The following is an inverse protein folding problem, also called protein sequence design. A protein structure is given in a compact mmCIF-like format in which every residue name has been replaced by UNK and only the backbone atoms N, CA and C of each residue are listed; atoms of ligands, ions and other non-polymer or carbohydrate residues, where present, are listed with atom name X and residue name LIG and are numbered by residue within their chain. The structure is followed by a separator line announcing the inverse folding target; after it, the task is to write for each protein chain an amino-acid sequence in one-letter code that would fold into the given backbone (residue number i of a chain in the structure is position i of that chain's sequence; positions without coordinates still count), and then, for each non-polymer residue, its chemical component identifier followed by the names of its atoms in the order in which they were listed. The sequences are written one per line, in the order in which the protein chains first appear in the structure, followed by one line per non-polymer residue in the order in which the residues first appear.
data_IF_090421802694
#
_entry.id   IF_090421802694
#
_cell.length_a   1.000
_cell.length_b   1.000
_cell.length_c   1.000
_cell.angle_alpha   90.00
_cell.angle_beta   90.00
_cell.angle_gamma   90.00
#
_symmetry.space_group_name_H-M   'P 1'
#
loop_
_entity.id
_entity.type
_entity.pdbx_description
1 polymer ?
#
# COMPACT_ATOMS: atom_id res chain seq x y z
N UNK A 1 -13.62 -47.88 32.41
CA UNK A 1 -13.79 -46.73 31.13
C UNK A 1 -12.11 -45.86 31.32
N UNK A 2 -11.61 -46.31 30.11
CA UNK A 2 -10.50 -45.77 29.82
C UNK A 2 -10.26 -44.62 29.24
N UNK A 3 -9.97 -43.63 29.63
CA UNK A 3 -10.23 -42.43 28.62
C UNK A 3 -9.03 -42.22 27.44
N UNK A 4 -9.11 -42.18 26.41
CA UNK A 4 -8.10 -41.52 25.82
C UNK A 4 -7.49 -40.66 25.96
N UNK A 5 -5.76 -41.28 25.55
CA UNK A 5 -4.54 -40.41 25.87
C UNK A 5 -4.95 -39.39 24.56
N UNK A 6 -4.69 -38.42 25.11
CA UNK A 6 -4.59 -37.32 23.77
C UNK A 6 -3.38 -36.77 23.56
N UNK A 7 -2.75 -38.06 22.13
CA UNK A 7 -1.42 -38.04 21.82
C UNK A 7 -1.54 -36.65 20.10
N UNK A 8 -0.94 -35.49 21.41
CA UNK A 8 -1.01 -34.76 19.76
C UNK A 8 -0.07 -34.75 18.67
N UNK A 9 0.90 -35.71 18.46
CA UNK A 9 1.97 -36.08 17.75
C UNK A 9 0.83 -36.96 16.77
N UNK A 10 -0.11 -37.81 17.25
CA UNK A 10 -0.96 -38.57 16.39
C UNK A 10 -2.09 -37.42 15.65
N UNK A 11 -2.74 -36.22 16.32
CA UNK A 11 -3.67 -35.65 15.36
C UNK A 11 -2.61 -34.40 14.28
N UNK A 12 -1.59 -34.49 15.00
CA UNK A 12 -0.56 -33.32 14.28
C UNK A 12 -0.43 -34.19 12.80
N UNK A 13 -0.34 -35.30 12.60
CA UNK A 13 0.05 -36.56 11.54
C UNK A 13 -1.23 -36.15 11.09
N UNK A 14 -2.54 -35.87 11.26
CA UNK A 14 -4.04 -35.81 10.42
C UNK A 14 -3.84 -35.06 9.56
N UNK A 15 -3.18 -33.73 10.19
CA UNK A 15 -3.22 -32.41 9.32
C UNK A 15 -2.33 -32.43 8.43
N UNK A 16 -1.87 -33.39 7.98
CA UNK A 16 -0.77 -33.59 6.39
C UNK A 16 -1.44 -33.28 5.28
N UNK A 17 -2.26 -32.56 5.22
CA UNK A 17 -3.13 -32.95 3.75
C UNK A 17 -4.44 -31.80 3.90
N UNK A 18 -4.84 -31.20 4.91
CA UNK A 18 -6.19 -30.41 5.35
C UNK A 18 -5.11 -28.88 4.54
N UNK A 19 -5.65 -28.46 3.61
CA UNK A 19 -5.35 -27.06 2.87
C UNK A 19 -5.70 -25.97 4.15
N UNK A 20 -4.56 -25.23 4.69
CA UNK A 20 -5.40 -24.41 5.50
C UNK A 20 -6.55 -23.01 4.94
N UNK A 21 -7.56 -22.94 6.03
CA UNK A 21 -8.32 -21.82 5.11
C UNK A 21 -7.71 -20.99 5.49
N UNK A 22 -8.36 -19.71 4.60
CA UNK A 22 -7.76 -18.77 4.29
C UNK A 22 -6.84 -17.58 5.47
N UNK A 23 -8.29 -17.86 6.68
CA UNK A 23 -8.25 -17.35 7.68
C UNK A 23 -6.54 -17.44 9.07
N UNK A 24 -6.51 -19.22 8.25
CA UNK A 24 -5.62 -19.48 9.17
C UNK A 24 -4.43 -19.04 8.15
N UNK A 25 -4.43 -19.05 6.94
CA UNK A 25 -2.86 -18.79 6.37
C UNK A 25 -2.34 -17.39 6.55
N UNK A 26 -3.69 -16.48 6.50
CA UNK A 26 -3.81 -15.32 7.23
C UNK A 26 -3.13 -15.40 8.94
N UNK A 27 -3.06 -15.80 9.60
CA UNK A 27 -2.84 -16.03 11.15
C UNK A 27 -1.36 -16.69 10.88
N UNK A 28 -0.89 -17.31 10.44
CA UNK A 28 0.62 -17.79 9.67
C UNK A 28 1.32 -17.11 9.18
N UNK A 29 0.41 -16.37 8.21
CA UNK A 29 1.20 -15.04 7.90
C UNK A 29 1.81 -13.82 9.07
N UNK A 30 0.63 -13.26 9.76
CA UNK A 30 0.96 -12.47 10.74
C UNK A 30 1.62 -13.19 11.68
N UNK A 31 2.05 -14.38 12.01
CA UNK A 31 3.38 -15.04 13.27
C UNK A 31 4.44 -15.47 13.08
N UNK A 32 4.51 -15.35 11.60
CA UNK A 32 5.73 -16.45 10.79
C UNK A 32 6.80 -15.45 9.69
N UNK A 33 6.43 -14.87 8.95
CA UNK A 33 7.33 -13.58 8.03
C UNK A 33 6.90 -12.31 8.60
N UNK A 34 8.32 -11.57 8.32
CA UNK A 34 8.56 -10.49 8.09
C UNK A 34 6.94 -9.67 7.61
N UNK A 35 6.55 -8.61 8.38
CA UNK A 35 5.11 -8.00 8.67
C UNK A 35 4.52 -7.87 7.64
N UNK A 36 3.19 -8.70 7.21
CA UNK A 36 2.20 -8.37 6.17
C UNK A 36 2.16 -6.68 5.67
N UNK A 37 1.91 -6.51 4.05
CA UNK A 37 2.10 -5.08 3.89
C UNK A 37 0.47 -4.88 3.59
N UNK A 38 0.28 -3.79 3.70
CA UNK A 38 -1.24 -3.21 3.49
C UNK A 38 -0.96 -2.20 2.32
N UNK A 39 -1.33 -2.35 1.03
CA UNK A 39 -1.54 -1.34 0.07
C UNK A 39 -2.76 -0.57 0.06
N UNK A 40 -2.74 0.63 -0.06
CA UNK A 40 -3.73 1.45 -0.34
C UNK A 40 -4.13 2.02 -1.09
N UNK A 41 -5.18 3.20 -1.56
CA UNK A 41 -5.32 4.06 -2.62
C UNK A 41 -4.60 5.50 -2.06
N UNK A 42 -5.00 6.39 -2.79
CA UNK A 42 -4.54 7.87 -2.20
C UNK A 42 -5.72 8.56 -1.52
N UNK A 43 -6.81 7.42 -1.40
CA UNK A 43 -7.86 7.89 -0.21
C UNK A 43 -8.07 6.86 0.71
N UNK A 44 -6.91 6.11 1.04
CA UNK A 44 -6.74 4.78 2.27
C UNK A 44 -8.01 3.92 1.60
N UNK A 45 -8.30 3.52 0.87
CA UNK A 45 -8.95 2.22 0.58
C UNK A 45 -8.01 1.20 0.31
N UNK A 46 -8.41 -0.16 0.78
CA UNK A 46 -7.32 -1.45 0.88
C UNK A 46 -7.53 -2.02 -0.48
N UNK A 47 -6.66 -1.69 -0.95
CA UNK A 47 -6.38 -2.40 -2.02
C UNK A 47 -5.88 -3.91 -2.27
N UNK A 48 -5.02 -4.51 -1.63
CA UNK A 48 -4.57 -5.62 -1.37
C UNK A 48 -3.75 -5.69 -0.35
N UNK A 49 -3.60 -6.89 0.21
CA UNK A 49 -2.41 -7.38 1.12
C UNK A 49 -1.39 -8.09 0.83
N UNK A 50 0.08 -8.07 0.38
CA UNK A 50 0.98 -8.38 0.22
C UNK A 50 1.48 -9.29 1.24
N UNK A 51 2.68 -10.30 1.53
CA UNK A 51 2.97 -11.40 1.99
C UNK A 51 4.61 -10.60 3.06
N UNK A 52 4.91 -10.03 2.11
CA UNK A 52 5.90 -9.63 2.98
C UNK A 52 6.38 -7.80 1.81
N UNK A 53 7.32 -7.09 2.66
CA UNK A 53 7.89 -6.13 2.09
C UNK A 53 8.73 -6.13 1.04
N UNK A 54 9.81 -7.18 1.31
CA UNK A 54 10.81 -7.50 0.22
C UNK A 54 9.99 -8.14 -0.71
N UNK A 55 9.08 -8.94 -1.02
CA UNK A 55 8.46 -9.56 -1.92
C UNK A 55 8.12 -8.58 -3.07
N UNK A 56 7.63 -7.29 -2.30
CA UNK A 56 6.52 -6.30 -3.12
C UNK A 56 7.65 -5.30 -3.89
N UNK A 57 9.06 -5.39 -3.03
CA UNK A 57 10.47 -4.23 -3.55
C UNK A 57 10.45 -5.06 -4.35
N UNK A 58 11.03 -6.36 -4.68
CA UNK A 58 11.51 -7.39 -5.77
C UNK A 58 10.68 -6.98 -6.73
N UNK A 59 9.28 -7.31 -6.56
CA UNK A 59 8.06 -6.96 -7.37
C UNK A 59 8.31 -5.53 -8.39
N UNK A 60 8.41 -4.31 -7.54
CA UNK A 60 8.73 -3.30 -8.18
C UNK A 60 9.68 -3.16 -9.17
N UNK A 61 11.02 -3.66 -8.35
CA UNK A 61 12.19 -4.01 -9.64
C UNK A 61 13.41 -4.20 -9.02
N UNK A 62 13.73 -3.76 -7.62
CA UNK A 62 14.47 -3.84 -7.04
C UNK A 62 14.94 -4.35 -5.12
N UNK A 63 14.91 -4.91 -4.12
CA UNK A 63 15.32 -4.97 -3.27
C UNK A 63 15.53 -3.51 -2.46
N UNK A 64 16.37 -2.77 -3.08
CA UNK A 64 16.59 -1.40 -3.02
C UNK A 64 15.32 -1.07 -2.72
N UNK A 65 14.08 -0.75 -3.29
CA UNK A 65 13.37 -0.10 -3.04
C UNK A 65 12.34 -0.02 -1.68
N UNK A 66 12.80 -1.14 -0.70
CA UNK A 66 12.12 -1.32 0.20
C UNK A 66 12.61 -0.18 1.38
N UNK A 67 13.69 0.50 1.34
CA UNK A 67 14.23 1.51 2.00
C UNK A 67 13.35 2.70 2.03
N UNK A 68 12.65 2.98 0.35
CA UNK A 68 11.38 3.98 -0.10
C UNK A 68 10.17 3.46 0.66
N UNK A 69 9.55 2.68 0.75
CA UNK A 69 8.21 1.90 1.36
C UNK A 69 8.76 2.00 2.66
N UNK A 70 9.62 1.60 3.56
CA UNK A 70 9.74 1.43 4.94
C UNK A 70 9.73 3.41 5.50
N UNK A 71 10.07 4.54 4.94
CA UNK A 71 10.27 5.62 4.54
C UNK A 71 8.75 6.07 4.71
N UNK A 72 8.44 5.27 3.85
CA UNK A 72 6.41 6.08 3.13
C UNK A 72 6.20 5.46 4.57
N UNK A 73 5.70 4.19 4.72
CA UNK A 73 5.19 3.73 6.34
C UNK A 73 5.37 4.32 7.07
N UNK A 74 6.79 4.83 7.35
CA UNK A 74 7.33 5.15 8.69
C UNK A 74 7.02 7.11 8.94
N UNK A 75 6.68 7.58 7.58
CA UNK A 75 6.35 8.98 7.70
C UNK A 75 4.83 9.17 7.72
N UNK A 76 3.99 8.08 7.51
CA UNK A 76 2.78 7.45 6.88
C UNK A 76 2.38 8.69 5.65
N UNK A 77 3.16 8.89 4.62
CA UNK A 77 3.33 9.08 3.19
C UNK A 77 2.64 8.37 2.30
N UNK A 78 2.20 8.91 0.82
CA UNK A 78 2.02 8.42 0.06
C UNK A 78 3.11 8.04 -0.69
N UNK A 79 3.49 6.81 -0.80
CA UNK A 79 4.82 6.36 -1.80
C UNK A 79 4.28 6.54 -3.08
N UNK A 80 5.28 6.89 -3.49
CA UNK A 80 5.38 7.40 -5.06
C UNK A 80 3.69 8.90 -5.39
N UNK A 81 3.74 9.31 -4.17
CA UNK A 81 2.24 10.20 -4.55
C UNK A 81 1.09 9.35 -4.65
N UNK A 82 0.91 8.04 -4.59
CA UNK A 82 -0.29 7.41 -5.12
C UNK A 82 -0.70 6.48 -4.10
N UNK A 83 -0.07 5.55 -3.16
CA UNK A 83 -0.07 4.95 -2.26
C UNK A 83 0.19 4.56 -0.94
N UNK A 84 -0.52 4.69 -0.12
CA UNK A 84 -0.18 4.03 1.43
C UNK A 84 0.37 2.91 1.48
N UNK A 85 1.15 2.91 2.00
CA UNK A 85 1.62 1.19 2.43
C UNK A 85 1.69 1.39 4.17
N UNK A 86 1.26 0.16 4.77
CA UNK A 86 1.32 0.18 5.86
C UNK A 86 1.53 -1.55 6.53
N UNK A 87 1.84 -1.42 7.99
CA UNK A 87 2.19 -2.76 8.00
C UNK A 87 1.01 -3.15 9.07
N UNK A 88 0.25 -2.34 9.12
CA UNK A 88 -1.39 -2.82 10.38
C UNK A 88 -2.46 -1.93 9.10
N UNK A 89 -3.20 -2.22 9.53
CA UNK A 89 -4.74 -1.79 8.84
C UNK A 89 -5.02 -0.27 9.80
N UNK A 90 -5.58 0.48 8.16
CA UNK A 90 -6.30 1.44 8.98
C UNK A 90 -7.86 1.54 9.52
N UNK A 91 -8.18 0.83 8.99
CA UNK A 91 -9.76 -0.07 9.71
C UNK A 91 -10.06 -1.27 9.85
N UNK A 92 -10.08 -1.77 10.96
CA UNK A 92 -10.40 -3.42 10.80
C UNK A 92 -11.19 -4.11 10.20
N UNK A 93 -12.36 -3.24 9.78
CA UNK A 93 -13.24 -4.00 9.03
C UNK A 93 -12.93 -3.34 7.63
N UNK A 94 -11.48 -3.20 6.74
CA UNK A 94 -11.28 -2.87 5.61
C UNK A 94 -11.01 -4.23 5.05
N UNK A 95 -11.54 -4.15 3.69
CA UNK A 95 -11.33 -5.80 2.84
C UNK A 95 -10.73 -5.35 1.85
N UNK A 96 -9.63 -6.49 1.69
CA UNK A 96 -8.56 -5.62 -0.14
C UNK A 96 -10.11 -6.11 -0.94
N UNK A 97 -9.44 -5.44 -2.40
CA UNK A 97 -10.34 -5.20 -3.29
C UNK A 97 -9.67 -6.02 -4.76
N UNK A 98 -9.01 -6.71 -4.04
CA UNK A 98 -8.05 -7.76 -5.04
C UNK A 98 -7.08 -8.49 -4.30
N UNK A 99 -6.96 -9.71 -4.83
CA UNK A 99 -5.69 -11.02 -4.44
C UNK A 99 -4.73 -10.68 -4.85
N UNK A 100 -3.36 -10.96 -3.79
CA UNK A 100 -2.70 -11.50 -4.77
C UNK A 100 -2.27 -11.99 -5.77
N UNK A 101 -1.61 -11.83 -6.53
CA UNK A 101 -1.17 -12.71 -7.97
C UNK A 101 -2.73 -12.67 -8.99
N UNK A 102 -3.31 -11.73 -8.72
CA UNK A 102 -4.62 -11.64 -9.57
C UNK A 102 -4.13 -10.72 -10.49
N UNK A 103 -4.83 -10.71 -11.89
CA UNK A 103 -4.74 -9.31 -13.03
C UNK A 103 -4.78 -8.27 -12.80
N UNK A 104 -5.71 -8.07 -11.62
CA UNK A 104 -5.93 -6.70 -10.81
C UNK A 104 -4.16 -6.02 -10.41
N UNK A 105 -3.97 -7.04 -9.26
CA UNK A 105 -3.02 -7.10 -8.80
C UNK A 105 -1.86 -6.92 -9.71
N UNK A 106 -1.54 -7.75 -10.56
CA UNK A 106 -0.49 -7.39 -11.73
C UNK A 106 -0.62 -5.89 -12.39
N UNK A 107 -1.37 -5.92 -13.01
CA UNK A 107 -1.93 -4.07 -13.47
C UNK A 107 -1.38 -3.54 -12.55
N UNK A 108 -1.58 -3.16 -10.80
CA UNK A 108 -1.35 -2.35 -9.74
C UNK A 108 -0.29 -2.12 -10.08
N UNK A 109 0.87 -3.78 -9.93
CA UNK A 109 2.13 -3.43 -9.68
C UNK A 109 2.74 -2.93 -11.49
N UNK A 110 2.10 -2.67 -12.31
CA UNK A 110 2.74 -1.88 -13.29
C UNK A 110 2.71 -0.38 -13.54
N UNK A 111 1.45 -0.45 -12.79
CA UNK A 111 0.77 0.98 -12.70
C UNK A 111 2.37 1.29 -11.23
N UNK A 112 2.45 1.04 -10.67
CA UNK A 112 3.41 1.36 -9.18
C UNK A 112 4.71 1.74 -10.30
N UNK A 113 5.47 0.49 -11.26
CA UNK A 113 6.59 0.64 -11.81
C UNK A 113 6.49 1.76 -12.82
N UNK A 114 5.26 2.29 -13.25
CA UNK A 114 5.55 3.29 -14.88
C UNK A 114 5.48 4.65 -13.66
N UNK A 115 4.60 4.95 -12.63
CA UNK A 115 4.91 5.84 -11.54
C UNK A 115 6.19 5.78 -10.90
N UNK A 116 7.56 5.36 -10.85
CA UNK A 116 8.66 5.44 -10.13
C UNK A 116 9.32 6.78 -10.59
N UNK A 117 8.86 7.51 -10.96
CA UNK A 117 9.68 9.04 -11.33
C UNK A 117 8.84 9.89 -10.86
N UNK A 118 7.39 9.52 -10.33
CA UNK A 118 7.26 11.04 -9.42
C UNK A 118 7.16 10.09 -7.95
N UNK A 119 7.66 11.63 -7.57
CA UNK A 119 8.17 11.62 -6.10
C UNK A 119 7.19 12.61 -5.34
N UNK A 120 6.77 13.46 -6.07
CA UNK A 120 5.91 14.41 -5.64
C UNK A 120 4.68 15.21 -6.11
N UNK A 121 3.68 14.09 -6.23
CA UNK A 121 2.48 14.53 -7.23
C UNK A 121 2.23 16.15 -6.61
N UNK A 122 1.21 16.82 -7.23
CA UNK A 122 0.62 18.03 -6.81
C UNK A 122 -1.21 17.48 -6.77
N UNK A 123 -1.63 17.66 -6.18
CA UNK A 123 -3.10 17.41 -5.64
C UNK A 123 -4.14 18.69 -5.50
N UNK A 124 -5.07 19.15 -7.01
CA UNK A 124 -5.45 20.22 -7.21
C UNK A 124 -6.66 19.99 -6.14
N UNK A 125 -7.27 20.80 -5.62
CA UNK A 125 -8.48 21.24 -5.24
C UNK A 125 -9.14 22.26 -5.04
N UNK A 126 -10.63 22.37 -5.17
CA UNK A 126 -11.88 23.51 -5.24
C UNK A 126 -12.84 23.85 -4.60
N UNK A 127 -12.63 24.27 -3.40
CA UNK A 127 -13.72 24.50 -2.81
C UNK A 127 -13.87 23.21 -1.71
N UNK A 128 -12.88 22.62 -1.53
CA UNK A 128 -12.52 21.32 -0.54
C UNK A 128 -12.93 19.92 -1.29
N UNK A 129 -12.98 20.13 -2.79
CA UNK A 129 -13.40 19.05 -3.64
C UNK A 129 -12.39 18.97 -4.42
N UNK A 130 -11.74 17.38 -4.58
CA UNK A 130 -10.53 17.05 -5.14
C UNK A 130 -10.82 17.23 -6.62
N UNK A 131 -9.82 18.04 -7.81
CA UNK A 131 -10.48 18.18 -8.84
C UNK A 131 -9.73 17.18 -9.24
N UNK A 132 -7.82 17.09 -9.50
CA UNK A 132 -7.30 16.60 -10.38
C UNK A 132 -5.98 16.33 -9.60
N UNK A 133 -4.58 15.10 -10.30
CA UNK A 133 -3.87 14.95 -9.53
C UNK A 133 -2.82 15.14 -10.68
N UNK A 134 -1.86 15.97 -10.44
CA UNK A 134 -0.49 15.96 -11.57
C UNK A 134 0.88 15.20 -11.18
N UNK A 135 1.49 15.11 -11.88
CA UNK A 135 3.09 13.93 -11.47
C UNK A 135 4.18 15.06 -10.93
N UNK A 136 3.69 16.14 -10.68
CA UNK A 136 4.43 17.12 -9.96
C UNK A 136 4.24 18.77 -10.18
N UNK A 137 5.02 19.72 -9.96
CA UNK A 137 4.62 21.34 -10.24
C UNK A 137 4.64 21.65 -11.63
N UNK A 138 5.68 21.04 -12.45
CA UNK A 138 5.84 21.77 -13.53
C UNK A 138 4.53 21.14 -14.63
N UNK A 139 3.83 19.66 -13.89
CA UNK A 139 2.72 19.30 -14.68
C UNK A 139 1.35 20.09 -14.24
N UNK A 140 1.80 20.24 -12.95
CA UNK A 140 0.30 21.66 -12.64
C UNK A 140 0.62 22.86 -13.26
N UNK A 141 1.41 23.15 -13.26
CA UNK A 141 2.23 24.21 -13.83
C UNK A 141 1.97 24.63 -15.25
N UNK A 142 1.83 23.74 -15.89
CA UNK A 142 1.52 23.81 -17.19
C UNK A 142 0.18 23.55 -17.79
N UNK A 143 -0.39 22.87 -16.78
CA UNK A 143 -2.30 22.92 -16.95
C UNK A 143 -3.11 24.03 -16.21
N UNK A 144 -2.88 24.36 -15.36
CA UNK A 144 -3.72 25.39 -14.62
C UNK A 144 -2.81 26.58 -15.46
N UNK A 145 -1.87 26.70 -15.62
CA UNK A 145 -1.77 28.45 -16.85
C UNK A 145 -1.37 29.13 -15.68
N UNK A 146 -0.04 28.65 -14.25
CA UNK A 146 0.03 29.15 -12.86
C UNK A 146 1.52 28.83 -12.85
N UNK A 147 2.07 29.73 -11.94
CA UNK A 147 3.60 30.37 -11.89
C UNK A 147 3.86 29.20 -10.88
N UNK A 148 5.23 28.37 -11.01
CA UNK A 148 5.40 27.34 -10.31
C UNK A 148 5.70 27.81 -9.10
N UNK A 149 5.99 29.82 -8.25
CA UNK A 149 6.05 30.28 -7.28
C UNK A 149 4.48 30.05 -6.65
N UNK A 150 3.53 30.46 -7.67
CA UNK A 150 2.38 30.83 -6.73
C UNK A 150 1.64 29.05 -6.19
N UNK A 151 2.21 27.75 -7.26
CA UNK A 151 1.80 26.88 -6.53
C UNK A 151 2.48 26.74 -5.26
N UNK A 152 3.61 26.51 -5.32
CA UNK A 152 4.69 26.36 -4.29
C UNK A 152 4.35 27.28 -2.85
N UNK A 153 4.00 28.77 -2.80
CA UNK A 153 3.75 29.38 -1.76
C UNK A 153 2.04 28.68 -1.13
N UNK A 154 1.24 28.25 -1.69
CA UNK A 154 0.05 27.60 -1.64
C UNK A 154 0.08 26.38 -0.91
N UNK A 155 1.27 25.59 -0.91
CA UNK A 155 1.09 24.17 -0.50
C UNK A 155 1.78 24.17 0.81
N UNK A 156 0.77 23.66 1.34
CA UNK A 156 0.55 23.36 3.04
C UNK A 156 2.07 22.31 3.03
N UNK A 157 2.85 22.98 4.33
CA UNK A 157 4.01 22.11 4.51
C UNK A 157 3.71 20.50 5.44
N UNK A 158 2.54 20.74 5.67
CA UNK A 158 2.44 19.60 7.29
C UNK A 158 1.09 18.68 6.36
N UNK A 159 1.87 17.42 6.34
CA UNK A 159 1.19 15.96 6.28
C UNK A 159 1.56 16.51 4.57
N UNK A 160 2.12 15.28 3.77
CA UNK A 160 2.40 16.26 1.82
C UNK A 160 0.79 15.23 1.35
N UNK A 161 -0.05 16.53 1.35
CA UNK A 161 -0.75 16.75 0.41
C UNK A 161 -0.15 17.97 -0.23
N UNK A 162 -0.20 18.12 -1.73
CA UNK A 162 0.38 19.44 -1.72
C UNK A 162 -1.15 20.08 -2.38
N UNK A 163 -1.53 21.27 -1.83
CA UNK A 163 -2.68 22.05 -2.27
C UNK A 163 -2.63 23.05 -2.35
N UNK A 164 -3.13 23.33 -3.94
CA UNK A 164 -3.39 24.41 -4.39
C UNK A 164 -4.34 25.17 -4.40
N UNK A 165 -5.07 26.20 -3.21
CA UNK A 165 -5.95 27.00 -3.67
C UNK A 165 -6.02 27.58 -4.86
N UNK A 166 -7.00 27.95 -5.66
CA UNK A 166 -7.26 28.47 -6.72
C UNK A 166 -8.67 29.21 -6.31
#
# INVERSE_FOLDING_TARGET
MIKPEYNAVKEAARNIGVPHLQYTKLRISKSRSSASVYIYDEFKTLLVIVPSLRSLAVQLGSSSISIALKRAMADKSLFRSSWYISNQLFNENDKPLMEVDSIEYMSLIEKMKSQKHIRKAIFVFKDGEFLQKYDGILAAAKALNISHDTIRSNIEKKYYVQWVLI
#
